data_IF_632928627916
#
_entry.id   IF_632928627916
#
_cell.length_a   1.000
_cell.length_b   1.000
_cell.length_c   1.000
_cell.angle_alpha   90.00
_cell.angle_beta   90.00
_cell.angle_gamma   90.00
#
_symmetry.space_group_name_H-M   'P 1'
#
loop_
_entity.id
_entity.type
_entity.pdbx_description
1 polymer ?
#
# COMPACT_ATOMS: atom_id res chain seq x y z
N UNK A 1 6.53 -6.86 -2.35
CA UNK A 1 5.26 -6.35 -3.48
C UNK A 1 5.92 -6.21 -4.97
N UNK A 2 5.96 -7.49 -5.64
CA UNK A 2 6.26 -6.97 -7.04
C UNK A 2 5.64 -5.84 -7.38
N UNK A 3 5.56 -4.11 -7.72
CA UNK A 3 5.11 -3.16 -8.19
C UNK A 3 5.53 -3.16 -9.73
N UNK A 4 4.41 -3.61 -10.37
CA UNK A 4 4.66 -3.03 -11.93
C UNK A 4 5.35 -1.91 -11.96
N UNK A 5 6.29 -1.52 -13.10
CA UNK A 5 7.11 -0.19 -12.97
C UNK A 5 5.93 0.87 -13.83
N UNK A 6 4.36 0.40 -14.45
CA UNK A 6 3.18 1.26 -14.52
C UNK A 6 2.80 2.02 -13.72
N UNK A 7 2.97 1.68 -12.48
CA UNK A 7 2.22 2.61 -11.52
C UNK A 7 3.20 3.88 -10.82
N UNK A 8 4.42 3.36 -11.23
CA UNK A 8 5.37 4.25 -10.96
C UNK A 8 5.05 6.14 -11.73
N UNK A 9 4.28 5.75 -12.93
CA UNK A 9 3.82 6.80 -13.71
C UNK A 9 3.11 7.16 -13.20
N UNK A 10 3.09 8.55 -12.19
CA UNK A 10 2.05 10.14 -12.05
C UNK A 10 0.95 10.00 -12.72
N UNK A 11 0.74 9.54 -13.70
CA UNK A 11 -0.64 9.83 -14.89
C UNK A 11 -2.06 9.89 -13.68
N UNK A 12 -3.00 11.08 -13.39
CA UNK A 12 -4.43 11.14 -12.82
C UNK A 12 -4.43 9.67 -11.15
N UNK A 13 -2.87 9.80 -10.51
CA UNK A 13 -2.98 8.95 -9.90
C UNK A 13 -1.77 9.22 -8.60
N UNK A 14 -2.52 8.80 -7.62
CA UNK A 14 -1.44 9.23 -6.34
C UNK A 14 0.02 8.62 -6.28
N UNK A 15 1.13 9.10 -6.28
CA UNK A 15 2.42 8.95 -6.29
C UNK A 15 2.65 7.17 -5.71
N UNK A 16 2.72 6.10 -6.19
CA UNK A 16 2.85 4.55 -5.41
C UNK A 16 3.31 4.81 -3.77
N UNK A 17 4.50 5.83 -4.00
CA UNK A 17 4.78 5.60 -2.47
C UNK A 17 4.44 5.51 -1.32
N UNK A 18 3.07 6.19 -1.56
CA UNK A 18 2.08 6.69 -0.75
C UNK A 18 0.72 5.67 -0.65
N UNK A 19 0.59 5.11 -2.17
CA UNK A 19 0.03 4.29 -2.06
C UNK A 19 0.40 3.24 -1.47
N UNK A 20 1.51 2.90 -1.27
CA UNK A 20 2.15 1.59 -0.56
C UNK A 20 2.18 1.94 0.83
N UNK A 21 2.42 2.99 1.31
CA UNK A 21 2.66 3.55 2.39
C UNK A 21 0.99 3.25 3.33
N UNK A 22 -0.18 4.18 2.24
CA UNK A 22 -1.60 3.37 2.62
C UNK A 22 -2.11 1.91 3.14
N UNK A 23 -1.48 1.11 1.89
CA UNK A 23 -1.79 -0.37 1.98
C UNK A 23 -1.29 -0.79 3.16
N UNK A 24 -0.04 -0.32 3.48
CA UNK A 24 0.82 -1.21 4.85
C UNK A 24 0.22 -0.88 5.91
N UNK A 25 -0.53 0.56 6.00
CA UNK A 25 -1.16 0.48 7.24
C UNK A 25 -2.15 0.06 7.49
N UNK A 26 -3.25 0.01 6.08
CA UNK A 26 -4.27 -0.95 6.39
C UNK A 26 -4.40 -2.11 6.21
N UNK A 27 -2.79 -3.24 6.32
CA UNK A 27 -2.82 -4.52 6.28
C UNK A 27 -2.08 -4.62 7.91
N UNK A 28 -1.73 -3.64 8.41
CA UNK A 28 -1.35 -3.52 10.02
C UNK A 28 -2.00 -3.71 10.87
N UNK A 29 -3.04 -2.44 10.24
CA UNK A 29 -4.71 -2.50 11.12
C UNK A 29 -5.54 -4.14 11.17
N UNK A 30 -5.46 -4.36 10.05
CA UNK A 30 -6.62 -5.47 10.20
C UNK A 30 -5.58 -6.93 10.75
N UNK A 31 -4.52 -7.02 10.65
CA UNK A 31 -3.26 -7.69 11.43
C UNK A 31 -3.79 -8.00 12.91
N UNK A 32 -3.91 -6.31 13.82
CA UNK A 32 -4.01 -6.14 14.74
C UNK A 32 -5.53 -6.75 15.42
N UNK A 33 -6.38 -6.33 14.67
CA UNK A 33 -7.69 -6.74 14.59
C UNK A 33 -8.22 -8.04 14.49
N UNK A 34 -7.35 -8.92 13.98
CA UNK A 34 -7.61 -9.98 14.13
C UNK A 34 -7.00 -11.15 14.94
N UNK A 35 -6.03 -10.46 15.42
CA UNK A 35 -5.74 -11.02 16.62
C UNK A 35 -4.38 -11.76 16.84
N UNK A 36 -3.62 -11.39 15.00
CA UNK A 36 -2.43 -12.68 14.78
C UNK A 36 -1.53 -11.78 15.52
N UNK A 37 -1.52 -11.04 16.38
CA UNK A 37 -0.41 -10.59 16.92
C UNK A 37 0.22 -11.10 18.16
#
# INVERSE_FOLDING_TARGET
MGAKPRKWKKKNRMRWKWVKKKRKRLKRKMKRRVGEL
#
